data_IF_317576258900
#
_entry.id   IF_317576258900
#
_cell.length_a   1.000
_cell.length_b   1.000
_cell.length_c   1.000
_cell.angle_alpha   90.00
_cell.angle_beta   90.00
_cell.angle_gamma   90.00
#
_symmetry.space_group_name_H-M   'P 1'
#
loop_
_entity.id
_entity.type
_entity.pdbx_description
1 polymer ?
#
# COMPACT_ATOMS: atom_id res chain seq x y z
N UNK A 1 8.66 -9.16 -24.98
CA UNK A 1 9.78 -8.70 -24.00
C UNK A 1 10.40 -10.50 -24.04
N UNK A 2 11.67 -10.85 -24.21
CA UNK A 2 11.92 -11.81 -23.75
C UNK A 2 12.08 -12.08 -22.27
N UNK A 3 11.36 -13.82 -21.80
CA UNK A 3 10.86 -13.63 -20.40
C UNK A 3 12.41 -13.86 -19.88
N UNK A 4 13.29 -13.78 -20.41
CA UNK A 4 14.71 -14.74 -19.82
C UNK A 4 15.83 -13.90 -18.97
N UNK A 5 15.74 -12.81 -18.59
CA UNK A 5 16.16 -12.53 -17.80
C UNK A 5 16.03 -12.37 -16.26
N UNK A 6 14.76 -12.44 -15.77
CA UNK A 6 14.30 -12.06 -14.51
C UNK A 6 13.58 -13.67 -14.20
N UNK A 7 13.38 -13.76 -12.68
CA UNK A 7 12.99 -14.87 -12.33
C UNK A 7 11.07 -14.78 -12.24
N UNK A 8 11.03 -13.33 -12.17
CA UNK A 8 9.60 -13.14 -11.98
C UNK A 8 9.31 -11.63 -12.29
N UNK A 9 8.10 -11.05 -12.89
CA UNK A 9 7.93 -9.89 -13.49
C UNK A 9 8.35 -8.68 -12.19
N UNK A 10 9.45 -7.74 -12.63
CA UNK A 10 9.79 -6.97 -11.84
C UNK A 10 8.29 -6.21 -11.35
N UNK A 11 8.19 -5.87 -9.73
CA UNK A 11 7.26 -5.04 -9.02
C UNK A 11 8.26 -4.01 -8.11
N UNK A 12 6.68 -2.97 -8.22
CA UNK A 12 6.89 -1.90 -6.80
C UNK A 12 6.93 -2.67 -5.38
N UNK A 13 7.85 -2.18 -4.63
CA UNK A 13 7.83 -2.78 -3.13
C UNK A 13 7.32 -1.65 -1.92
N UNK A 14 7.47 -0.48 -2.70
CA UNK A 14 6.80 1.01 -1.85
C UNK A 14 7.09 1.79 -2.85
N UNK A 15 6.50 3.09 -2.06
CA UNK A 15 6.22 4.13 -2.66
C UNK A 15 6.33 5.24 -1.82
N UNK A 16 6.50 6.02 -1.97
CA UNK A 16 6.76 7.47 -0.92
C UNK A 16 5.06 8.18 -0.99
N UNK A 17 4.72 8.20 0.06
CA UNK A 17 3.22 8.73 0.57
C UNK A 17 2.61 9.89 -0.51
N UNK A 18 3.70 10.89 -0.23
CA UNK A 18 3.62 12.35 -0.18
C UNK A 18 4.57 12.74 -1.57
N UNK A 19 5.29 12.02 -2.40
CA UNK A 19 6.37 11.96 -2.91
C UNK A 19 6.40 11.43 -4.24
N UNK A 20 8.01 11.34 -4.82
CA UNK A 20 7.80 11.05 -6.40
C UNK A 20 9.10 9.83 -6.19
N UNK A 21 9.15 9.25 -5.06
CA UNK A 21 10.17 8.35 -4.74
C UNK A 21 9.38 7.07 -5.21
N UNK A 22 10.04 5.91 -5.79
CA UNK A 22 9.39 4.71 -5.87
C UNK A 22 10.68 3.64 -5.51
N UNK A 23 10.20 2.31 -4.79
CA UNK A 23 11.06 1.09 -4.80
C UNK A 23 10.95 0.33 -5.31
N UNK A 24 11.68 0.02 -6.53
CA UNK A 24 11.43 -1.42 -7.22
C UNK A 24 12.35 -3.03 -6.27
N UNK A 25 11.90 -3.79 -7.08
CA UNK A 25 12.16 -5.54 -6.35
C UNK A 25 12.62 -5.66 -8.27
N UNK A 26 13.62 -6.79 -8.38
CA UNK A 26 14.27 -7.21 -9.78
C UNK A 26 14.63 -8.58 -9.05
N UNK A 27 14.10 -9.41 -9.08
CA UNK A 27 14.51 -10.92 -9.13
C UNK A 27 15.26 -11.14 -10.79
N UNK A 28 16.87 -10.88 -10.90
CA UNK A 28 17.42 -11.65 -12.11
C UNK A 28 17.28 -12.97 -11.53
N UNK A 29 17.12 -14.18 -12.72
CA UNK A 29 17.32 -15.78 -12.52
C UNK A 29 16.47 -16.01 -13.85
N UNK A 30 16.70 -17.59 -14.32
CA UNK A 30 15.85 -18.26 -14.93
C UNK A 30 14.56 -18.65 -14.33
N UNK A 31 14.31 -19.19 -12.97
CA UNK A 31 13.34 -19.96 -12.45
C UNK A 31 12.53 -19.47 -11.07
N UNK A 32 11.27 -19.17 -11.21
CA UNK A 32 10.36 -18.38 -10.32
C UNK A 32 11.05 -18.71 -8.62
N UNK A 33 11.41 -20.09 -9.02
CA UNK A 33 11.89 -20.46 -7.28
C UNK A 33 13.24 -19.71 -6.75
N UNK A 34 13.90 -19.56 -7.57
CA UNK A 34 15.21 -17.67 -7.54
C UNK A 34 14.54 -16.59 -6.55
N UNK A 35 12.65 -16.21 -6.64
CA UNK A 35 12.35 -15.04 -6.03
C UNK A 35 12.09 -15.39 -4.79
N UNK A 36 12.21 -16.83 -4.13
CA UNK A 36 11.95 -16.70 -2.92
C UNK A 36 13.40 -16.77 -2.12
N UNK A 37 14.55 -16.55 -2.86
CA UNK A 37 15.37 -16.26 -2.09
C UNK A 37 16.31 -14.96 -1.93
N UNK A 38 16.01 -14.52 -0.72
CA UNK A 38 16.06 -13.06 0.06
C UNK A 38 17.54 -12.52 -0.74
N UNK A 39 18.21 -13.70 -0.47
CA UNK A 39 19.39 -12.29 -1.30
C UNK A 39 19.66 -12.34 -2.70
N UNK A 40 18.93 -13.19 -3.77
CA UNK A 40 18.46 -12.57 -4.86
C UNK A 40 17.88 -11.33 -5.58
N UNK A 41 17.09 -10.89 -4.26
CA UNK A 41 16.26 -9.57 -4.56
C UNK A 41 17.73 -8.17 -4.68
N UNK A 42 17.25 -7.41 -6.13
CA UNK A 42 18.05 -6.36 -6.11
C UNK A 42 17.09 -5.51 -5.97
N UNK A 43 17.03 -4.14 -5.13
CA UNK A 43 16.66 -3.20 -5.15
C UNK A 43 17.36 -2.03 -6.06
N UNK A 44 15.75 -1.16 -6.66
CA UNK A 44 16.34 -0.05 -7.04
C UNK A 44 15.23 1.03 -6.63
N UNK A 45 15.75 2.14 -6.23
CA UNK A 45 15.26 3.49 -6.30
C UNK A 45 15.01 4.21 -7.77
N UNK A 46 13.79 4.81 -8.11
CA UNK A 46 13.55 5.49 -8.80
C UNK A 46 12.93 7.13 -8.45
N UNK A 47 13.90 7.97 -9.13
CA UNK A 47 13.52 8.82 -8.04
C UNK A 47 12.37 10.14 -9.61
N UNK A 48 11.28 10.20 -9.57
CA UNK A 48 10.77 11.26 -10.34
C UNK A 48 10.91 12.31 -10.89
N UNK A 49 11.25 12.99 -9.38
CA UNK A 49 11.42 14.36 -9.40
C UNK A 49 13.05 14.96 -10.75
N UNK A 50 13.70 14.39 -10.50
CA UNK A 50 15.09 13.91 -11.72
C UNK A 50 14.98 12.73 -12.45
N UNK A 51 14.09 11.82 -12.43
CA UNK A 51 14.04 10.93 -14.25
C UNK A 51 15.43 9.57 -13.53
N UNK A 52 15.53 9.76 -12.58
CA UNK A 52 16.85 9.16 -11.91
C UNK A 52 16.76 7.54 -11.00
N UNK A 53 17.36 6.81 -11.90
CA UNK A 53 17.34 5.03 -11.00
C UNK A 53 18.40 5.11 -10.66
N UNK A 54 18.56 4.48 -9.42
CA UNK A 54 19.50 4.43 -8.32
C UNK A 54 19.48 2.93 -8.15
N UNK A 55 20.67 1.92 -8.42
CA UNK A 55 20.79 0.79 -7.67
C UNK A 55 21.14 0.72 -5.65
N UNK A 56 20.50 -0.07 -5.35
CA UNK A 56 21.14 -0.27 -4.15
C UNK A 56 22.00 -0.82 -3.66
N UNK A 57 22.70 -1.26 -2.82
CA UNK A 57 23.86 -2.17 -2.38
C UNK A 57 22.96 -2.82 -1.64
N UNK A 58 23.08 -4.53 -1.94
CA UNK A 58 22.41 -5.48 -1.68
C UNK A 58 22.53 -5.70 -0.22
N UNK A 59 21.64 -5.17 1.15
CA UNK A 59 21.33 -5.56 2.30
C UNK A 59 22.13 -6.42 3.14
N UNK A 60 22.29 -7.51 2.21
CA UNK A 60 23.43 -9.05 3.13
C UNK A 60 22.87 -9.68 3.66
N UNK A 61 23.41 -11.09 4.21
CA UNK A 61 22.75 -11.90 5.05
C UNK A 61 22.89 -11.08 6.56
N UNK A 62 23.98 -9.72 7.12
CA UNK A 62 23.72 -9.41 8.08
C UNK A 62 22.01 -8.52 7.73
N UNK A 63 21.81 -8.28 7.32
CA UNK A 63 20.48 -7.00 7.41
C UNK A 63 19.61 -7.77 6.35
N UNK A 64 18.94 -8.91 6.67
CA UNK A 64 17.72 -9.93 6.06
C UNK A 64 16.67 -8.97 6.70
N UNK A 65 15.63 -8.44 5.27
CA UNK A 65 14.69 -8.02 5.74
C UNK A 65 12.75 -8.14 5.16
N UNK A 66 12.10 -8.21 5.77
CA UNK A 66 10.93 -8.27 6.22
C UNK A 66 10.20 -7.78 4.63
N UNK A 67 10.48 -8.24 3.66
CA UNK A 67 9.86 -7.52 1.71
C UNK A 67 8.54 -6.95 2.18
N UNK A 68 7.53 -7.32 3.05
CA UNK A 68 6.25 -6.49 3.32
C UNK A 68 6.34 -5.10 4.05
N UNK A 69 7.27 -5.18 4.81
CA UNK A 69 7.96 -3.73 5.54
C UNK A 69 8.42 -2.86 4.77
N UNK A 70 9.14 -2.75 3.80
CA UNK A 70 9.59 -1.49 3.22
C UNK A 70 9.53 -0.44 2.86
N UNK A 71 9.85 0.77 3.62
CA UNK A 71 8.95 1.87 3.26
C UNK A 71 10.56 2.82 2.62
N UNK A 72 10.30 3.59 2.01
CA UNK A 72 10.79 4.28 1.26
C UNK A 72 10.30 6.25 1.41
N UNK A 73 11.02 6.96 1.94
CA UNK A 73 11.26 8.87 2.16
C UNK A 73 11.69 9.11 1.74
N UNK A 74 11.94 10.49 1.65
CA UNK A 74 13.16 12.02 1.55
C UNK A 74 13.62 11.72 2.86
N UNK A 75 14.71 12.13 3.14
CA UNK A 75 15.54 12.40 4.69
C UNK A 75 15.28 13.88 4.58
N UNK A 76 14.54 14.09 6.26
CA UNK A 76 14.07 15.67 6.54
C UNK A 76 15.14 15.65 6.43
N UNK A 77 15.64 17.58 5.71
CA UNK A 77 16.30 18.52 5.76
C UNK A 77 16.85 18.93 7.08
N UNK A 78 18.11 18.76 7.71
CA UNK A 78 18.67 19.22 9.10
C UNK A 78 18.72 20.48 8.91
N UNK A 79 17.86 21.06 8.73
CA UNK A 79 17.99 22.53 8.92
C UNK A 79 17.63 23.38 7.42
N UNK A 80 16.97 24.37 7.31
CA UNK A 80 16.51 25.27 7.72
C UNK A 80 14.96 25.76 8.22
N UNK A 81 14.19 26.05 8.99
CA UNK A 81 13.49 27.09 9.68
C UNK A 81 13.57 28.04 9.10
N UNK A 82 13.00 28.87 7.50
CA UNK A 82 13.05 29.64 6.84
C UNK A 82 12.48 29.23 5.50
N UNK A 83 11.42 29.15 4.91
CA UNK A 83 11.21 29.63 3.20
C UNK A 83 12.17 30.23 2.85
N UNK A 84 13.11 29.72 1.99
CA UNK A 84 13.65 30.01 1.71
C UNK A 84 14.05 29.64 -0.25
N UNK A 85 13.57 29.83 -1.42
CA UNK A 85 13.95 29.11 -2.92
C UNK A 85 15.79 29.58 -2.90
N UNK A 86 16.07 28.21 -2.40
CA UNK A 86 17.44 28.50 -2.91
C UNK A 86 18.16 28.56 -4.98
N UNK A 87 18.60 29.84 -4.82
CA UNK A 87 19.00 29.83 -6.36
C UNK A 87 19.82 28.86 -7.19
N UNK A 88 19.53 28.89 -8.40
CA UNK A 88 20.46 27.65 -9.43
C UNK A 88 22.10 27.97 -9.02
N UNK A 89 22.07 26.38 -9.36
CA UNK A 89 23.62 25.84 -9.00
C UNK A 89 23.86 24.55 -9.23
N UNK A 90 23.04 23.83 -8.36
CA UNK A 90 23.46 22.16 -8.45
C UNK A 90 22.40 21.86 -7.19
N UNK A 91 21.09 21.20 -7.59
CA UNK A 91 19.99 20.64 -6.90
C UNK A 91 20.75 19.39 -6.34
N UNK A 92 21.20 19.78 -4.59
CA UNK A 92 21.94 18.51 -4.13
C UNK A 92 20.55 17.39 -3.85
N UNK A 93 20.82 16.63 -4.65
CA UNK A 93 19.36 15.14 -4.60
C UNK A 93 19.58 15.11 -3.13
N UNK A 94 18.10 15.29 -3.20
CA UNK A 94 17.42 15.13 -1.65
C UNK A 94 17.68 13.68 -1.46
N UNK A 95 18.57 13.60 -0.21
CA UNK A 95 18.49 12.21 0.29
C UNK A 95 17.86 11.41 0.34
N UNK A 96 17.27 10.32 0.21
CA UNK A 96 16.81 9.33 0.67
C UNK A 96 16.87 8.13 1.48
N UNK A 97 15.79 7.49 2.40
CA UNK A 97 16.28 6.34 3.43
C UNK A 97 15.12 5.22 3.16
N UNK A 98 15.92 4.11 3.13
CA UNK A 98 14.50 2.99 3.11
C UNK A 98 15.01 2.21 4.41
N UNK A 99 13.91 2.48 4.88
CA UNK A 99 13.51 1.53 6.31
C UNK A 99 13.00 0.01 6.52
N UNK A 100 13.25 -0.68 6.87
CA UNK A 100 12.27 -2.00 7.05
C UNK A 100 12.66 -2.67 8.21
N UNK A 101 11.30 -3.26 8.62
CA UNK A 101 11.39 -4.42 9.83
C UNK A 101 12.79 -5.50 9.40
N UNK A 102 13.57 -5.84 10.39
CA UNK A 102 14.35 -7.17 9.85
C UNK A 102 13.73 -8.56 9.86
N UNK A 103 14.54 -9.72 9.38
CA UNK A 103 13.80 -10.67 9.18
C UNK A 103 13.77 -11.63 10.75
N UNK A 104 12.23 -11.80 10.68
CA UNK A 104 11.70 -12.44 12.32
C UNK A 104 11.98 -11.01 13.42
N UNK A 105 11.24 -10.05 12.61
CA UNK A 105 11.11 -8.82 13.79
C UNK A 105 10.33 -9.04 15.15
N UNK A 106 9.20 -9.52 14.37
CA UNK A 106 8.08 -10.27 15.88
C UNK A 106 8.21 -11.37 16.84
N UNK A 107 8.65 -11.42 17.79
CA UNK A 107 8.91 -12.49 18.94
C UNK A 107 10.26 -12.74 18.88
N UNK A 108 11.10 -11.70 18.88
CA UNK A 108 12.56 -11.76 19.13
C UNK A 108 12.63 -10.31 20.66
N UNK A 109 13.39 -10.70 21.55
CA UNK A 109 13.39 -10.04 22.71
C UNK A 109 14.07 -8.65 22.44
N UNK A 110 14.76 -9.03 21.00
CA UNK A 110 15.48 -7.23 20.78
C UNK A 110 15.46 -7.34 19.28
N UNK A 111 14.08 -6.57 18.58
CA UNK A 111 13.64 -6.53 17.47
C UNK A 111 14.49 -5.40 16.88
N UNK A 112 15.18 -5.63 15.54
CA UNK A 112 15.85 -4.74 14.55
C UNK A 112 15.67 -4.06 13.23
N UNK A 113 15.55 -3.08 12.98
CA UNK A 113 15.15 -2.04 11.73
C UNK A 113 17.01 -2.44 11.07
N UNK A 114 16.52 -2.69 9.88
CA UNK A 114 17.51 -2.34 8.83
C UNK A 114 17.30 -0.72 8.05
N UNK A 115 18.08 0.14 8.10
CA UNK A 115 17.43 1.44 7.43
C UNK A 115 19.12 1.47 6.40
N UNK A 116 18.37 1.93 5.75
CA UNK A 116 19.59 2.24 4.35
C UNK A 116 19.90 3.93 4.03
N UNK A 117 21.01 4.39 4.22
CA UNK A 117 21.09 5.60 3.82
C UNK A 117 21.72 5.49 2.55
N UNK A 118 21.14 6.77 1.66
CA UNK A 118 21.74 7.07 0.34
C UNK A 118 22.39 7.88 0.19
N UNK A 119 23.08 9.01 1.72
CA UNK A 119 23.95 9.68 1.56
C UNK A 119 25.37 8.97 1.70
N UNK A 120 25.45 7.94 3.12
CA UNK A 120 26.43 7.23 3.34
C UNK A 120 26.38 5.88 2.04
N UNK A 121 25.16 5.73 1.31
CA UNK A 121 25.06 4.98 0.55
C UNK A 121 25.59 3.39 1.32
N UNK A 122 24.95 3.26 2.63
CA UNK A 122 25.05 2.24 3.42
C UNK A 122 23.75 1.63 4.14
N UNK A 123 23.50 0.36 5.10
CA UNK A 123 22.63 -0.56 5.30
C UNK A 123 23.24 -0.50 6.73
N UNK A 124 22.63 -0.37 7.84
CA UNK A 124 22.49 -0.19 8.87
C UNK A 124 21.55 -1.02 10.27
N UNK A 125 21.90 -1.79 11.15
CA UNK A 125 21.12 -2.27 11.93
C UNK A 125 20.91 -1.31 12.91
N UNK A 126 19.22 -1.13 13.52
CA UNK A 126 19.25 -0.40 14.93
C UNK A 126 18.31 -0.72 15.77
N UNK A 127 18.53 -1.20 16.90
CA UNK A 127 17.52 -2.20 18.10
C UNK A 127 16.02 -0.86 17.98
N UNK A 128 15.06 -1.40 18.34
CA UNK A 128 13.99 -0.75 18.32
C UNK A 128 13.20 -1.13 19.94
N UNK A 129 13.16 0.01 20.84
CA UNK A 129 12.13 -0.12 21.81
C UNK A 129 10.81 -0.82 22.14
N UNK A 130 10.33 -2.07 22.36
CA UNK A 130 9.06 -1.89 22.67
C UNK A 130 8.42 -1.70 24.23
N UNK A 131 7.58 -0.89 23.79
CA UNK A 131 7.31 -0.35 25.29
C UNK A 131 5.96 -1.27 25.53
N UNK A 132 5.11 -1.66 24.88
CA UNK A 132 3.83 -2.62 24.74
C UNK A 132 4.46 -3.14 23.14
N UNK A 133 4.31 -4.81 23.35
CA UNK A 133 4.05 -5.56 22.18
C UNK A 133 2.81 -6.11 21.79
N UNK A 134 2.27 -5.09 20.66
CA UNK A 134 0.86 -6.17 20.62
C UNK A 134 0.79 -7.65 20.18
N UNK A 135 0.14 -8.33 20.97
CA UNK A 135 0.11 -9.71 20.89
C UNK A 135 0.12 -10.54 19.57
N UNK A 136 -0.06 -9.83 18.50
CA UNK A 136 0.27 -10.28 17.28
C UNK A 136 -0.06 -9.07 16.30
N UNK A 137 0.77 -9.13 15.17
CA UNK A 137 1.07 -8.36 14.04
C UNK A 137 1.56 -9.23 12.89
N UNK A 138 1.23 -9.17 11.52
CA UNK A 138 1.76 -9.30 10.57
C UNK A 138 1.92 -7.90 9.57
N UNK A 139 2.99 -7.13 9.11
CA UNK A 139 2.84 -6.72 8.36
C UNK A 139 2.68 -6.65 6.87
N UNK A 140 1.44 -6.55 6.60
CA UNK A 140 0.91 -6.76 5.06
C UNK A 140 0.60 -5.56 4.26
N UNK A 141 1.12 -4.30 4.83
CA UNK A 141 1.45 -2.84 3.77
C UNK A 141 1.61 -2.30 4.73
N UNK A 142 2.57 -0.84 3.89
CA UNK A 142 3.81 0.00 4.69
C UNK A 142 3.27 1.24 3.75
N UNK A 143 3.49 2.49 4.59
CA UNK A 143 3.72 3.80 4.24
C UNK A 143 3.84 4.55 4.94
N UNK A 144 4.66 5.95 4.03
CA UNK A 144 5.53 6.75 5.20
C UNK A 144 4.63 8.06 5.73
N UNK A 145 4.54 8.50 7.02
CA UNK A 145 3.98 9.42 7.33
C UNK A 145 4.98 10.48 7.30
N UNK A 146 6.44 10.14 7.59
CA UNK A 146 7.45 11.06 7.10
C UNK A 146 7.67 12.20 8.96
N UNK A 147 7.74 13.82 8.31
CA UNK A 147 8.09 14.26 9.00
C UNK A 147 9.77 14.22 9.42
N UNK A 148 10.10 15.18 10.95
CA UNK A 148 11.67 15.22 11.26
C UNK A 148 11.85 13.93 12.23
N UNK A 149 11.42 12.94 12.20
CA UNK A 149 11.21 11.56 13.16
C UNK A 149 11.52 10.41 11.73
N UNK A 150 10.93 10.79 10.52
CA UNK A 150 11.02 9.75 9.62
C UNK A 150 10.02 8.88 10.35
N UNK A 151 8.69 9.25 10.63
CA UNK A 151 7.76 8.17 10.88
C UNK A 151 7.06 7.12 9.81
N UNK A 152 7.54 5.72 9.99
CA UNK A 152 6.99 5.00 9.11
C UNK A 152 5.59 4.18 9.87
N UNK A 153 4.62 3.57 9.42
CA UNK A 153 3.80 2.83 9.68
C UNK A 153 3.69 1.81 8.93
N UNK A 154 3.89 0.74 9.74
CA UNK A 154 3.39 -1.20 9.38
C UNK A 154 1.99 -1.83 9.89
N UNK A 155 1.36 -1.63 8.61
CA UNK A 155 0.01 -2.23 8.82
C UNK A 155 -0.06 -3.71 8.77
N UNK A 156 -0.59 -4.20 9.88
CA UNK A 156 -1.72 -5.50 9.74
C UNK A 156 -2.73 -5.16 9.57
N UNK A 157 -3.73 -5.88 7.72
CA UNK A 157 -4.91 -5.19 7.73
C UNK A 157 -5.99 -5.92 8.18
N UNK A 158 -5.71 -6.99 9.33
CA UNK A 158 -6.33 -8.23 9.89
C UNK A 158 -6.62 -6.95 11.54
N UNK A 159 -5.69 -6.09 11.84
CA UNK A 159 -5.62 -5.95 13.40
C UNK A 159 -5.36 -4.45 13.67
N UNK A 160 -4.13 -4.22 13.22
CA UNK A 160 -3.65 -3.04 13.72
C UNK A 160 -2.18 -1.93 12.98
N UNK A 161 -2.29 -0.97 12.84
CA UNK A 161 -1.29 -0.18 12.54
C UNK A 161 -0.13 0.07 13.55
N UNK A 162 1.32 -0.46 13.52
CA UNK A 162 2.59 0.40 13.91
C UNK A 162 2.88 1.33 13.45
N UNK A 163 3.43 2.11 14.28
CA UNK A 163 4.09 2.99 13.81
C UNK A 163 5.18 3.40 14.48
N UNK A 164 6.74 3.59 13.83
CA UNK A 164 7.87 3.73 14.17
C UNK A 164 8.50 4.88 13.89
N UNK A 165 9.51 5.76 14.28
CA UNK A 165 9.85 7.13 14.36
C UNK A 165 11.23 6.58 14.11
N UNK A 166 11.57 5.78 12.60
CA UNK A 166 12.88 5.15 12.24
C UNK A 166 13.89 5.80 12.26
N UNK A 167 14.37 7.26 12.30
CA UNK A 167 14.80 8.19 12.59
C UNK A 167 15.62 8.84 13.84
N UNK A 168 14.63 8.34 14.82
CA UNK A 168 14.84 9.06 15.82
C UNK A 168 16.37 7.67 16.57
N UNK A 169 17.20 8.37 17.81
CA UNK A 169 17.82 8.02 17.94
C UNK A 169 17.87 6.12 18.86
N UNK A 170 16.62 6.48 19.35
CA UNK A 170 15.97 5.61 19.93
C UNK A 170 14.75 4.85 19.35
N UNK A 171 14.50 4.24 18.27
CA UNK A 171 12.95 4.05 17.48
C UNK A 171 12.22 3.75 18.53
N UNK A 172 10.82 3.71 18.91
CA UNK A 172 9.86 3.41 19.78
C UNK A 172 8.75 2.63 18.99
N UNK A 173 8.13 1.78 18.96
CA UNK A 173 6.53 1.86 18.57
C UNK A 173 5.62 2.00 19.28
N UNK A 174 4.20 2.72 19.14
CA UNK A 174 3.23 2.91 18.98
C UNK A 174 1.95 2.29 17.75
N UNK A 175 1.25 1.95 18.85
CA UNK A 175 0.36 0.79 18.18
C UNK A 175 -1.40 1.69 18.18
N UNK A 176 -1.62 1.76 17.03
CA UNK A 176 -3.80 1.87 16.73
C UNK A 176 -4.04 0.82 16.05
N UNK A 177 -5.07 0.28 16.82
CA UNK A 177 -5.94 -0.62 16.46
C UNK A 177 -6.63 -0.33 15.33
N UNK A 178 -6.89 -0.89 14.40
CA UNK A 178 -8.07 -0.94 12.80
C UNK A 178 -9.10 -0.71 13.80
N UNK A 179 -10.77 -0.48 12.96
CA UNK A 179 -11.97 -0.46 13.29
C UNK A 179 -12.16 -2.06 13.28
N UNK A 180 -13.66 -2.33 14.56
CA UNK A 180 -13.90 -3.45 14.48
C UNK A 180 -14.51 -4.03 13.25
N UNK A 181 -14.04 -5.19 13.08
CA UNK A 181 -14.70 -6.03 11.24
C UNK A 181 -16.28 -6.09 11.52
N UNK A 182 -16.37 -5.70 9.95
CA UNK A 182 -17.77 -6.00 9.69
C UNK A 182 -18.36 -6.88 10.26
N UNK A 183 -17.93 -7.89 9.79
CA UNK A 183 -18.44 -9.15 10.76
C UNK A 183 -17.32 -9.94 11.50
N UNK A 184 -17.97 -10.33 12.50
CA UNK A 184 -17.03 -10.98 13.82
C UNK A 184 -17.04 -12.05 12.77
N UNK A 185 -15.46 -12.89 12.52
CA UNK A 185 -15.48 -13.62 11.73
C UNK A 185 -14.34 -15.10 12.58
N UNK A 186 -14.94 -16.50 12.78
CA UNK A 186 -14.33 -17.00 13.74
C UNK A 186 -12.43 -17.42 12.81
N UNK A 187 -12.69 -17.14 11.55
CA UNK A 187 -11.36 -16.75 11.32
C UNK A 187 -10.66 -15.72 10.81
N UNK A 188 -10.64 -14.85 11.49
CA UNK A 188 -10.16 -13.35 11.40
C UNK A 188 -8.56 -13.85 10.70
N UNK A 189 -8.00 -13.34 9.82
CA UNK A 189 -7.15 -13.55 8.72
C UNK A 189 -7.20 -15.45 7.83
N UNK A 190 -8.18 -15.29 7.41
CA UNK A 190 -8.33 -16.17 6.42
C UNK A 190 -8.32 -15.35 4.88
N UNK A 191 -7.23 -16.09 4.22
CA UNK A 191 -7.00 -15.08 3.08
C UNK A 191 -6.15 -14.05 2.73
N UNK A 192 -6.03 -13.67 1.77
CA UNK A 192 -5.28 -12.37 1.72
C UNK A 192 -6.22 -10.97 2.02
N UNK A 193 -5.78 -10.12 3.57
CA UNK A 193 -6.63 -9.09 3.51
C UNK A 193 -6.54 -8.25 2.36
N UNK A 194 -5.83 -7.80 0.98
CA UNK A 194 -6.14 -6.82 0.60
C UNK A 194 -7.44 -7.15 -0.67
N UNK A 195 -7.97 -8.22 -0.88
CA UNK A 195 -9.47 -8.53 -1.62
C UNK A 195 -10.15 -7.84 -0.90
N UNK A 196 -10.11 -7.10 0.59
CA UNK A 196 -11.26 -7.11 1.08
C UNK A 196 -10.84 -6.08 2.10
N UNK A 197 -10.09 -5.36 2.33
CA UNK A 197 -9.21 -4.11 3.31
C UNK A 197 -8.10 -3.46 2.33
N UNK A 198 -8.15 -1.92 2.82
CA UNK A 198 -6.92 -0.95 2.51
C UNK A 198 -6.60 -0.39 3.37
N UNK A 199 -5.80 0.59 3.31
CA UNK A 199 -5.70 1.48 4.10
C UNK A 199 -4.88 2.31 3.45
N UNK A 200 -4.77 3.66 3.55
CA UNK A 200 -3.96 5.07 3.16
C UNK A 200 -3.80 6.13 3.56
N UNK A 201 -3.17 7.45 3.28
CA UNK A 201 -2.64 8.16 4.06
C UNK A 201 -3.23 9.32 3.03
N UNK A 202 -4.10 10.22 3.54
CA UNK A 202 -4.12 11.78 2.80
C UNK A 202 -3.88 12.62 3.56
N UNK A 203 -3.11 13.62 3.64
CA UNK A 203 -2.32 14.57 4.57
C UNK A 203 -2.37 14.08 6.00
N UNK A 204 -2.72 14.51 6.66
CA UNK A 204 -3.00 14.16 7.81
C UNK A 204 -4.57 13.10 8.45
N UNK A 205 -4.88 12.81 7.68
CA UNK A 205 -5.77 11.71 8.08
C UNK A 205 -5.65 10.18 7.58
N UNK A 206 -5.57 9.34 7.99
CA UNK A 206 -5.80 8.01 7.83
C UNK A 206 -6.77 7.62 7.36
N UNK A 207 -7.09 6.85 6.55
CA UNK A 207 -8.07 6.28 5.99
C UNK A 207 -8.36 5.09 5.97
N UNK A 208 -9.73 3.94 6.25
CA UNK A 208 -9.36 2.67 6.27
C UNK A 208 -10.70 2.39 5.75
N UNK A 209 -10.93 1.23 4.69
CA UNK A 209 -12.08 0.64 4.11
C UNK A 209 -12.16 -1.22 4.22
N UNK A 210 -13.26 -1.44 4.22
CA UNK A 210 -13.52 -2.76 5.00
C UNK A 210 -14.53 -2.93 3.86
N UNK A 211 -14.26 -4.07 2.94
CA UNK A 211 -15.57 -4.61 2.06
C UNK A 211 -15.82 -6.33 2.72
N UNK A 212 -16.84 -6.60 2.92
CA UNK A 212 -17.80 -7.20 3.11
C UNK A 212 -18.38 -8.00 1.78
N UNK A 213 -18.08 -8.96 1.35
CA UNK A 213 -18.40 -9.35 0.23
C UNK A 213 -19.48 -10.74 0.73
N UNK A 214 -20.76 -10.85 0.00
CA UNK A 214 -21.69 -11.22 0.17
C UNK A 214 -22.80 -11.42 1.88
N UNK A 215 -22.86 -9.89 1.76
CA UNK A 215 -23.70 -9.80 3.21
C UNK A 215 -24.50 -11.15 3.88
N UNK A 216 -25.60 -11.10 2.82
CA UNK A 216 -26.68 -12.22 2.84
C UNK A 216 -26.37 -13.71 2.74
N UNK A 217 -24.99 -13.82 3.07
CA UNK A 217 -24.49 -15.69 2.99
C UNK A 217 -25.07 -16.20 4.03
N UNK A 218 -25.90 -17.36 3.74
CA UNK A 218 -26.16 -18.39 4.76
C UNK A 218 -25.76 -19.70 4.31
N UNK A 219 -25.99 -20.76 5.23
CA UNK A 219 -25.95 -22.08 4.78
C UNK A 219 -26.63 -22.76 3.67
N UNK A 220 -27.93 -21.97 3.33
CA UNK A 220 -29.02 -22.57 2.67
C UNK A 220 -29.16 -21.78 1.48
N UNK A 221 -28.46 -20.74 1.30
CA UNK A 221 -28.38 -20.41 -0.25
C UNK A 221 -27.02 -19.67 -0.46
N UNK A 222 -27.34 -20.07 -1.96
CA UNK A 222 -25.90 -19.71 -3.44
C UNK A 222 -25.58 -18.04 -2.58
N UNK A 223 -24.22 -17.79 -2.69
CA UNK A 223 -23.35 -16.69 -2.62
C UNK A 223 -24.25 -15.66 -3.62
N UNK A 224 -25.08 -14.30 -2.98
CA UNK A 224 -25.40 -13.37 -4.18
C UNK A 224 -23.90 -12.83 -4.61
N UNK A 225 -23.90 -11.98 -6.12
CA UNK A 225 -22.98 -11.10 -5.95
C UNK A 225 -22.88 -9.91 -4.94
N UNK A 226 -23.73 -9.89 -4.06
CA UNK A 226 -23.95 -8.62 -2.94
C UNK A 226 -22.76 -8.14 -2.70
N UNK A 227 -22.47 -6.87 -2.29
CA UNK A 227 -21.00 -6.70 -1.57
C UNK A 227 -21.93 -5.10 -0.76
N UNK A 228 -20.91 -5.39 0.37
CA UNK A 228 -21.02 -3.73 1.36
C UNK A 228 -19.36 -3.09 1.70
N UNK A 229 -19.35 -2.37 1.42
CA UNK A 229 -18.05 -1.39 1.92
C UNK A 229 -18.55 -0.38 3.01
N UNK A 230 -17.49 -0.34 3.81
CA UNK A 230 -17.48 0.83 5.30
C UNK A 230 -16.29 1.29 5.11
N UNK A 231 -16.13 2.83 5.18
CA UNK A 231 -14.77 3.72 5.05
C UNK A 231 -15.35 4.23 6.77
N UNK A 232 -13.35 4.34 7.31
CA UNK A 232 -13.39 4.83 8.58
C UNK A 232 -12.06 6.02 8.00
N UNK A 233 -12.34 7.21 9.08
CA UNK A 233 -11.12 7.52 8.71
C UNK A 233 -10.61 8.11 10.48
N UNK A 234 -9.42 8.99 10.52
CA UNK A 234 -9.11 8.95 11.77
C UNK A 234 -8.01 10.45 11.88
N UNK A 235 -7.97 11.20 11.65
CA UNK A 235 -7.38 12.65 11.73
C UNK A 235 -6.05 12.44 12.78
N UNK A 236 -4.96 13.09 12.30
CA UNK A 236 -3.80 13.13 13.37
C UNK A 236 -4.09 14.28 14.75
N UNK A 237 -4.12 13.84 15.62
CA UNK A 237 -4.14 15.01 16.81
C UNK A 237 -2.55 15.67 16.77
N UNK A 238 -2.52 16.67 17.72
CA UNK A 238 -1.31 17.62 17.62
C UNK A 238 -0.04 16.77 17.99
N UNK A 239 0.10 15.39 19.01
CA UNK A 239 1.35 14.27 19.11
C UNK A 239 1.19 13.33 18.58
N UNK A 240 -0.20 12.37 18.47
CA UNK A 240 -0.71 11.14 18.54
C UNK A 240 -1.84 11.32 17.98
N UNK A 241 -2.09 9.79 17.38
CA UNK A 241 -3.11 9.23 16.44
C UNK A 241 -4.34 9.51 18.12
N UNK A 242 -5.46 9.35 17.77
CA UNK A 242 -6.56 9.35 18.50
C UNK A 242 -6.82 7.63 18.51
N UNK A 243 -7.66 7.14 19.58
CA UNK A 243 -7.51 5.62 19.49
C UNK A 243 -9.30 5.49 18.66
N UNK A 244 -10.10 6.49 18.84
CA UNK A 244 -11.38 6.52 18.13
C UNK A 244 -11.08 6.72 16.27
N UNK A 245 -11.84 5.59 15.84
CA UNK A 245 -11.61 6.13 14.10
C UNK A 245 -13.19 6.48 14.28
N UNK A 246 -13.58 7.44 12.87
CA UNK A 246 -15.19 7.94 12.62
C UNK A 246 -15.31 7.04 11.29
N UNK A 247 -16.66 6.76 11.08
CA UNK A 247 -17.31 6.15 10.36
C UNK A 247 -17.61 7.08 9.34
N UNK A 248 -17.04 7.05 7.60
CA UNK A 248 -17.12 8.76 7.31
C UNK A 248 -18.13 8.05 6.14
N UNK A 249 -18.77 6.65 5.57
CA UNK A 249 -19.89 6.07 5.05
C UNK A 249 -19.77 4.94 4.71
N UNK A 250 -20.97 4.44 4.72
CA UNK A 250 -21.23 2.65 4.27
C UNK A 250 -22.12 3.15 2.60
N UNK A 251 -21.86 1.78 1.66
CA UNK A 251 -22.44 1.63 0.63
C UNK A 251 -22.48 0.17 0.35
N UNK A 252 -23.72 -0.35 0.05
CA UNK A 252 -24.28 -1.53 -0.40
C UNK A 252 -24.73 -1.03 -2.41
N UNK A 253 -23.31 -2.43 -2.92
CA UNK A 253 -23.62 -2.68 -3.86
C UNK A 253 -25.31 -2.35 -4.97
N UNK A 254 -26.49 -2.88 -4.24
CA UNK A 254 -27.92 -2.56 -3.98
C UNK A 254 -28.16 -1.28 -4.78
N UNK A 255 -27.23 -0.01 -3.84
CA UNK A 255 -27.79 1.09 -4.17
C UNK A 255 -26.43 1.99 -5.12
N UNK A 256 -25.93 1.01 -5.61
CA UNK A 256 -25.23 1.96 -7.04
C UNK A 256 -25.67 2.56 -8.06
N UNK A 257 -25.64 3.72 -8.57
CA UNK A 257 -25.43 4.19 -9.97
C UNK A 257 -24.27 4.05 -10.66
N UNK A 258 -24.70 3.81 -12.03
CA UNK A 258 -23.87 3.99 -12.86
C UNK A 258 -24.31 5.65 -13.40
N UNK A 259 -23.24 6.30 -13.45
CA UNK A 259 -23.46 8.04 -14.44
C UNK A 259 -23.57 7.46 -16.09
N UNK A 260 -24.19 8.44 -16.44
CA UNK A 260 -24.62 8.43 -17.86
C UNK A 260 -23.63 8.78 -18.47
N UNK A 261 -22.64 9.72 -17.86
CA UNK A 261 -21.35 9.83 -18.62
C UNK A 261 -20.54 8.64 -18.65
N UNK A 262 -20.47 7.46 -17.81
CA UNK A 262 -19.72 6.14 -17.93
C UNK A 262 -19.32 6.02 -19.43
N UNK A 263 -18.23 5.83 -19.89
CA UNK A 263 -18.20 4.65 -20.90
C UNK A 263 -18.38 3.33 -20.39
N UNK A 264 -20.10 3.28 -20.42
CA UNK A 264 -20.75 1.98 -19.90
C UNK A 264 -20.82 0.81 -20.78
N UNK A 265 -21.17 1.17 -21.70
CA UNK A 265 -21.10 0.39 -22.97
C UNK A 265 -20.12 -1.29 -23.11
N UNK A 266 -18.98 -1.20 -21.84
CA UNK A 266 -18.53 -2.17 -21.61
C UNK A 266 -18.71 -2.88 -20.59
N UNK A 267 -19.53 -2.17 -19.51
CA UNK A 267 -19.47 -2.62 -18.05
C UNK A 267 -20.53 -3.75 -18.26
N UNK A 268 -20.35 -4.91 -17.67
CA UNK A 268 -21.09 -6.21 -17.15
C UNK A 268 -22.15 -5.50 -16.04
N UNK A 269 -23.65 -6.22 -15.91
CA UNK A 269 -24.19 -5.76 -14.85
C UNK A 269 -23.45 -6.37 -13.30
N UNK A 270 -23.28 -5.52 -12.68
CA UNK A 270 -22.74 -5.18 -11.48
C UNK A 270 -23.06 -6.20 -10.35
N UNK A 271 -24.56 -6.91 -10.97
CA UNK A 271 -24.84 -8.08 -9.48
C UNK A 271 -24.53 -9.83 -10.56
N UNK A 272 -23.31 -9.34 -11.34
CA UNK A 272 -22.78 -10.58 -12.22
C UNK A 272 -21.75 -10.69 -11.68
N UNK A 273 -20.87 -9.82 -11.13
CA UNK A 273 -19.57 -9.17 -10.96
C UNK A 273 -19.07 -9.85 -9.40
N UNK A 274 -17.98 -10.25 -9.39
CA UNK A 274 -17.16 -10.27 -7.90
C UNK A 274 -16.44 -8.97 -7.81
N UNK A 275 -16.57 -8.25 -6.75
CA UNK A 275 -15.82 -7.41 -6.75
C UNK A 275 -15.08 -7.29 -5.25
N UNK A 276 -13.91 -6.59 -5.62
CA UNK A 276 -12.53 -6.80 -4.29
C UNK A 276 -11.39 -5.83 -4.80
N UNK A 277 -10.65 -5.36 -3.96
CA UNK A 277 -9.45 -4.85 -3.71
C UNK A 277 -9.89 -3.22 -3.51
N UNK A 278 -10.87 -3.44 -2.99
CA UNK A 278 -10.84 -1.94 -2.54
C UNK A 278 -9.54 -1.02 -2.18
N UNK A 279 -9.72 0.18 -2.93
CA UNK A 279 -8.27 1.02 -3.37
C UNK A 279 -9.09 2.65 -2.90
N UNK A 280 -8.31 3.31 -2.20
CA UNK A 280 -8.71 4.82 -1.94
C UNK A 280 -8.06 5.43 -2.87
N UNK A 281 -8.44 6.50 -3.51
CA UNK A 281 -7.87 7.56 -4.35
C UNK A 281 -7.15 8.36 -3.57
N UNK A 282 -6.16 8.32 -4.76
CA UNK A 282 -4.58 9.43 -3.65
C UNK A 282 -5.21 11.14 -3.97
N UNK A 283 -5.84 11.23 -4.80
CA UNK A 283 -6.44 12.39 -5.69
C UNK A 283 -7.48 13.15 -4.99
N UNK A 284 -8.58 12.17 -4.67
CA UNK A 284 -9.99 12.39 -4.53
C UNK A 284 -10.55 11.66 -3.24
N UNK A 285 -10.77 11.69 -2.31
CA UNK A 285 -10.82 11.31 -0.73
C UNK A 285 -12.08 10.66 -0.73
N UNK A 286 -13.53 10.82 -1.84
CA UNK A 286 -14.48 10.64 -1.56
C UNK A 286 -14.70 9.41 -3.07
N UNK A 287 -13.70 8.87 -3.81
CA UNK A 287 -13.15 7.69 -4.66
C UNK A 287 -12.41 6.60 -4.52
N UNK A 288 -13.30 5.90 -4.52
CA UNK A 288 -12.85 4.37 -4.06
C UNK A 288 -12.87 3.80 -5.55
N UNK A 289 -11.22 2.96 -6.13
CA UNK A 289 -11.57 1.65 -7.00
C UNK A 289 -11.58 0.92 -6.51
N UNK A 290 -11.76 -0.43 -7.12
CA UNK A 290 -12.37 -1.53 -6.63
C UNK A 290 -12.34 -2.66 -8.30
N UNK A 291 -11.49 -3.95 -8.16
CA UNK A 291 -11.55 -4.82 -8.94
C UNK A 291 -12.41 -5.30 -8.81
N UNK A 292 -12.92 -5.83 -10.68
CA UNK A 292 -14.31 -6.22 -10.51
C UNK A 292 -14.23 -7.66 -11.63
N UNK A 293 -14.48 -8.38 -11.47
CA UNK A 293 -14.53 -9.83 -12.48
C UNK A 293 -15.84 -10.96 -12.34
N UNK A 294 -15.77 -11.04 -13.85
CA UNK A 294 -16.86 -12.34 -13.77
C UNK A 294 -16.62 -13.40 -12.77
N UNK A 295 -15.59 -13.96 -13.11
CA UNK A 295 -14.80 -15.19 -12.53
C UNK A 295 -13.74 -14.81 -11.66
N UNK A 296 -13.46 -14.51 -10.24
CA UNK A 296 -12.12 -14.21 -9.99
C UNK A 296 -10.82 -15.85 -9.78
N UNK A 297 -11.48 -16.76 -10.17
CA UNK A 297 -10.55 -18.04 -10.14
C UNK A 297 -10.06 -18.14 -11.49
N UNK A 298 -10.56 -17.63 -12.29
CA UNK A 298 -9.87 -17.45 -14.05
C UNK A 298 -9.33 -16.56 -13.80
N UNK A 299 -8.11 -16.18 -14.64
CA UNK A 299 -6.98 -15.49 -15.15
C UNK A 299 -7.59 -14.85 -16.35
N UNK A 300 -8.43 -15.50 -16.99
CA UNK A 300 -8.55 -15.05 -18.42
C UNK A 300 -9.66 -14.38 -18.44
N UNK A 301 -10.70 -14.08 -17.60
CA UNK A 301 -11.80 -13.80 -18.01
C UNK A 301 -11.40 -11.68 -17.82
N UNK A 302 -12.04 -11.35 -18.72
CA UNK A 302 -11.91 -9.75 -18.55
C UNK A 302 -12.61 -9.56 -17.64
N UNK A 303 -11.25 -8.05 -17.30
CA UNK A 303 -11.58 -7.44 -15.51
C UNK A 303 -11.40 -6.03 -15.91
N UNK A 304 -12.42 -5.38 -14.92
CA UNK A 304 -12.32 -3.74 -14.68
C UNK A 304 -11.99 -3.17 -13.48
N UNK A 305 -11.40 -2.04 -13.59
CA UNK A 305 -11.54 -1.26 -12.28
C UNK A 305 -12.58 -0.22 -12.36
N UNK A 306 -13.35 -0.08 -11.44
CA UNK A 306 -14.42 0.96 -10.76
C UNK A 306 -13.85 1.90 -9.97
N UNK A 307 -14.28 2.97 -10.38
CA UNK A 307 -13.81 4.03 -9.66
C UNK A 307 -15.30 4.49 -9.68
N UNK A 308 -15.78 4.50 -7.70
CA UNK A 308 -16.83 4.49 -7.48
C UNK A 308 -16.79 5.72 -6.37
N UNK A 309 -17.75 7.05 -6.52
CA UNK A 309 -17.79 7.81 -5.35
C UNK A 309 -18.70 7.17 -4.46
N UNK A 310 -18.07 7.34 -3.05
CA UNK A 310 -18.52 6.13 -1.96
C UNK A 310 -19.73 7.61 -1.83
N UNK A 311 -19.80 8.80 -2.00
CA UNK A 311 -20.99 10.04 -1.16
C UNK A 311 -21.78 9.74 -1.97
N UNK A 312 -21.76 9.78 -3.16
CA UNK A 312 -22.91 9.74 -4.24
C UNK A 312 -23.47 8.27 -4.80
N UNK A 313 -23.06 7.56 -4.32
CA UNK A 313 -23.07 6.25 -4.32
C UNK A 313 -23.12 5.79 -6.02
N UNK A 314 -21.85 6.02 -6.70
CA UNK A 314 -22.59 6.40 -8.34
C UNK A 314 -20.97 6.00 -8.69
N UNK A 315 -21.11 4.99 -9.36
CA UNK A 315 -19.43 4.49 -10.78
C UNK A 315 -19.25 5.88 -11.67
N UNK A 316 -18.63 6.21 -11.29
CA UNK A 316 -18.27 7.93 -12.33
C UNK A 316 -17.13 7.25 -13.13
N UNK A 317 -16.21 6.10 -13.21
CA UNK A 317 -15.71 5.61 -14.67
C UNK A 317 -15.23 3.75 -14.12
N UNK A 318 -15.54 3.44 -15.52
CA UNK A 318 -15.01 2.00 -15.68
C UNK A 318 -14.37 1.26 -16.66
N UNK A 319 -13.16 1.35 -16.52
CA UNK A 319 -11.80 1.07 -17.38
C UNK A 319 -11.68 -0.53 -17.68
N UNK A 320 -10.99 -1.59 -18.36
CA UNK A 320 -10.98 -2.12 -18.85
C UNK A 320 -9.67 -2.80 -18.21
N UNK A 321 -8.79 -4.04 -17.02
CA UNK A 321 -7.75 -4.23 -16.79
C UNK A 321 -7.55 -5.65 -17.07
N UNK A 322 -5.90 -5.27 -17.20
CA UNK A 322 -5.37 -6.69 -18.21
C UNK A 322 -5.65 -8.21 -17.05
N UNK A 323 -6.15 -8.50 -17.08
CA UNK A 323 -6.58 -9.64 -16.26
C UNK A 323 -5.73 -10.92 -16.01
N UNK A 324 -4.49 -10.83 -16.64
CA UNK A 324 -3.05 -11.61 -16.12
C UNK A 324 -2.64 -11.05 -15.14
N UNK A 325 -2.85 -9.53 -15.30
CA UNK A 325 -2.12 -9.18 -13.71
C UNK A 325 -2.75 -9.34 -12.44
N UNK A 326 -3.66 -10.18 -12.81
CA UNK A 326 -4.61 -10.08 -11.34
C UNK A 326 -4.25 -11.73 -11.12
N UNK A 327 -4.44 -11.87 -9.74
CA UNK A 327 -4.83 -13.12 -8.67
C UNK A 327 -6.13 -12.98 -8.09
N UNK A 328 -6.73 -13.78 -8.33
CA UNK A 328 -8.39 -13.59 -7.51
C UNK A 328 -8.81 -12.14 -7.47
N UNK A 329 -9.00 -11.78 -6.60
CA UNK A 329 -9.42 -10.29 -6.14
C UNK A 329 -8.30 -9.61 -5.19
N UNK A 330 -7.01 -10.03 -4.57
CA UNK A 330 -6.43 -9.40 -3.91
C UNK A 330 -5.18 -8.88 -4.48
N UNK A 331 -4.82 -9.25 -6.07
CA UNK A 331 -3.56 -8.24 -6.89
C UNK A 331 -4.05 -7.80 -7.82
N UNK A 332 -3.81 -6.74 -8.56
CA UNK A 332 -3.97 -6.01 -9.24
C UNK A 332 -3.29 -4.33 -9.63
N UNK A 333 -3.29 -3.83 -8.88
CA UNK A 333 -3.05 -2.39 -8.26
C UNK A 333 -2.98 -1.82 -6.99
N UNK A 334 -2.19 -0.36 -6.55
CA UNK A 334 -2.11 -0.43 -5.45
C UNK A 334 -2.36 1.25 -6.05
N UNK A 335 -2.48 2.23 -4.74
CA UNK A 335 -2.46 3.83 -4.73
C UNK A 335 -1.23 4.28 -4.98
N UNK A 336 -0.67 5.10 -5.78
CA UNK A 336 0.46 5.76 -5.46
C UNK A 336 0.48 7.46 -6.29
N UNK A 337 0.92 7.98 -5.61
CA UNK A 337 0.90 9.55 -5.92
C UNK A 337 2.21 9.66 -7.09
N UNK A 338 2.75 9.30 -7.47
CA UNK A 338 4.11 9.42 -8.20
C UNK A 338 3.25 9.31 -9.74
N UNK A 339 2.08 9.37 -10.05
CA UNK A 339 1.65 9.66 -11.32
C UNK A 339 1.92 11.37 -11.74
N UNK A 340 1.33 11.74 -10.24
CA UNK A 340 1.51 13.54 -10.30
C UNK A 340 3.30 13.98 -10.90
N UNK A 341 3.70 13.06 -10.65
CA UNK A 341 5.70 13.08 -11.25
C UNK A 341 5.72 12.66 -12.51
N UNK A 342 5.29 12.20 -12.96
CA UNK A 342 5.47 11.82 -14.37
C UNK A 342 4.41 12.27 -15.51
N UNK A 343 5.24 13.08 -16.46
CA UNK A 343 4.99 13.63 -17.58
C UNK A 343 3.99 12.75 -18.38
N UNK A 344 2.81 13.07 -18.86
CA UNK A 344 2.40 12.31 -19.95
C UNK A 344 3.39 12.34 -21.37
N UNK A 345 3.75 11.29 -21.83
CA UNK A 345 3.73 11.68 -22.84
C UNK A 345 2.74 11.90 -23.99
N UNK A 346 3.08 12.96 -25.07
CA UNK A 346 1.66 13.22 -26.26
C UNK A 346 1.55 11.84 -26.87
N UNK A 347 0.14 11.59 -26.60
CA UNK A 347 -0.26 9.78 -27.37
C UNK A 347 0.03 10.76 -28.50
N UNK A 348 0.92 8.79 -29.40
CA UNK A 348 0.96 9.29 -30.87
C UNK A 348 -0.25 8.87 -31.25
#
# INVERSE_FOLDING_TARGET
MDHTEFAVSPFIVATETDGGLVLLCVVPGKRPTDAQLLRNRQYFVYDACYCQLYHLPHPGPQHEINGFSLAIMREPNKGTGTGNLRPHGQAEFGHFVVAAQAHLFWGKKSPQLCIYHSATKTWSKKPVVIDSSPQKHSTTKTFTIGGPKGTVAWVDLWRNIIFCDVLAGRPTLSCLNLPPPLRPRPNVGAGNPRSHRNIAVLGNTIKYVEMLPHPDRSSSTPPSHRWEVVAWSIQKANRSWPEDWHTEGNLDSTHIKVDSGTTAATLPTLSTLHVGLPTLSLQNDAIFHFLAKIDYRQSEHTTWVLAVDMQTKTITQAAEFRAERTLGLAWGFDASSISAYLQTAPGN
#
